data_IF_300224463558
#
_entry.id   IF_300224463558
#
_cell.length_a   1.000
_cell.length_b   1.000
_cell.length_c   1.000
_cell.angle_alpha   90.00
_cell.angle_beta   90.00
_cell.angle_gamma   90.00
#
_symmetry.space_group_name_H-M   'P 1'
#
loop_
_entity.id
_entity.type
_entity.pdbx_description
1 polymer ?
#
# COMPACT_ATOMS: atom_id res chain seq x y z
N UNK A 1 -33.02 0.15 17.64
CA UNK A 1 -32.16 0.70 16.59
C UNK A 1 -30.68 0.68 17.00
N UNK A 2 -30.25 -0.24 15.93
CA UNK A 2 -28.97 -1.17 16.08
C UNK A 2 -28.04 0.04 16.02
N UNK A 3 -27.15 -0.03 16.27
CA UNK A 3 -25.79 1.09 16.09
C UNK A 3 -25.06 0.13 15.32
N UNK A 4 -24.89 0.58 14.00
CA UNK A 4 -24.37 -0.15 12.48
C UNK A 4 -22.86 0.92 12.87
N UNK A 5 -21.71 -0.03 13.73
CA UNK A 5 -20.59 -0.08 13.87
C UNK A 5 -20.15 0.00 12.77
N UNK A 6 -18.93 0.88 11.94
CA UNK A 6 -18.44 0.94 10.89
C UNK A 6 -17.87 -0.43 11.18
N UNK A 7 -18.15 -1.47 10.70
CA UNK A 7 -17.32 -2.65 10.81
C UNK A 7 -16.48 -3.61 10.00
N UNK A 8 -15.77 -2.29 9.78
CA UNK A 8 -14.67 -2.81 8.64
C UNK A 8 -13.08 -1.80 9.42
N UNK A 9 -12.53 -1.76 10.41
CA UNK A 9 -11.56 -1.59 11.08
C UNK A 9 -10.29 -2.19 10.09
N UNK A 10 -10.01 -1.36 9.52
CA UNK A 10 -8.67 -1.35 8.54
C UNK A 10 -7.74 -0.95 9.54
N UNK A 11 -6.65 -1.95 10.00
CA UNK A 11 -5.53 -1.45 10.76
C UNK A 11 -4.88 -0.06 10.77
N UNK A 12 -4.18 0.41 11.52
CA UNK A 12 -3.69 1.74 11.58
C UNK A 12 -4.21 2.64 10.10
N UNK A 13 -6.02 2.77 10.03
CA UNK A 13 -6.37 3.99 9.65
C UNK A 13 -6.03 5.22 10.37
N UNK A 14 -6.20 5.57 11.39
CA UNK A 14 -5.93 6.39 12.31
C UNK A 14 -5.02 7.44 12.35
N UNK A 15 -4.09 6.65 11.61
CA UNK A 15 -2.79 7.53 11.27
C UNK A 15 -3.01 8.35 9.88
N UNK A 16 -3.87 7.87 9.31
CA UNK A 16 -4.33 8.56 7.71
C UNK A 16 -4.64 10.19 8.26
N UNK A 17 -4.54 10.57 9.76
CA UNK A 17 -4.67 12.04 9.76
C UNK A 17 -3.76 12.32 9.89
N UNK A 18 -2.98 12.01 9.94
CA UNK A 18 -1.63 12.80 9.85
C UNK A 18 -1.06 13.75 8.56
N UNK A 19 -1.77 13.00 7.49
CA UNK A 19 -1.78 13.49 6.03
C UNK A 19 -3.00 14.32 5.54
N UNK A 20 -3.90 14.99 6.54
CA UNK A 20 -5.33 15.36 6.06
C UNK A 20 -5.00 16.84 5.70
N UNK A 21 -4.12 17.81 6.04
CA UNK A 21 -3.49 19.14 5.37
C UNK A 21 -2.89 18.44 3.91
N UNK A 22 -2.06 17.68 3.34
CA UNK A 22 -1.76 17.10 2.34
C UNK A 22 -2.32 16.59 2.04
N UNK A 23 -3.26 16.04 2.02
CA UNK A 23 -4.58 15.40 1.30
C UNK A 23 -5.29 16.86 0.75
N UNK A 24 -5.76 17.71 1.40
CA UNK A 24 -6.61 18.85 1.48
C UNK A 24 -6.10 19.64 0.46
N UNK A 25 -4.95 20.01 0.55
CA UNK A 25 -3.86 20.33 -0.69
C UNK A 25 -3.68 19.78 -2.08
N UNK A 26 -3.73 18.89 -2.08
CA UNK A 26 -3.30 17.84 -2.99
C UNK A 26 -4.11 18.24 -4.44
N UNK A 27 -3.19 19.15 -5.02
CA UNK A 27 -3.21 20.10 -6.47
C UNK A 27 -3.62 18.41 -7.43
N UNK A 28 -4.19 17.25 -7.33
CA UNK A 28 -4.06 16.13 -8.51
C UNK A 28 -2.69 15.77 -9.18
N UNK A 29 -1.80 16.18 -8.50
CA UNK A 29 -0.66 15.74 -9.48
C UNK A 29 -0.14 14.58 -8.51
N UNK A 30 0.42 13.40 -10.07
CA UNK A 30 0.92 12.31 -9.48
C UNK A 30 1.70 12.39 -7.98
N UNK A 31 1.43 10.74 -7.31
CA UNK A 31 1.68 10.77 -5.67
C UNK A 31 2.50 9.44 -5.71
N UNK A 32 3.11 9.65 -5.34
CA UNK A 32 4.27 8.00 -5.18
C UNK A 32 4.43 7.64 -3.83
N UNK A 33 4.58 6.56 -3.07
CA UNK A 33 4.51 6.19 -1.61
C UNK A 33 5.52 4.61 -1.90
N UNK A 34 5.99 4.89 -0.24
CA UNK A 34 6.96 3.41 -0.17
C UNK A 34 6.32 2.96 1.05
N UNK A 35 5.84 1.46 1.76
CA UNK A 35 5.38 1.29 3.00
C UNK A 35 6.06 0.11 3.58
N UNK A 36 6.98 0.18 4.35
CA UNK A 36 7.31 -0.99 5.13
C UNK A 36 6.40 -1.37 6.63
N UNK A 37 6.02 -2.52 6.78
CA UNK A 37 6.14 -2.85 7.90
C UNK A 37 6.96 -4.11 8.12
N UNK A 38 7.68 -3.90 9.54
CA UNK A 38 8.74 -4.74 9.97
C UNK A 38 8.69 -4.53 11.38
N UNK A 39 8.39 -6.55 11.86
CA UNK A 39 8.65 -6.73 13.52
C UNK A 39 9.83 -7.53 13.47
N UNK A 40 9.94 -7.38 14.98
CA UNK A 40 11.36 -8.35 14.90
C UNK A 40 11.06 -9.52 15.10
N UNK A 41 10.02 -10.20 15.39
CA UNK A 41 9.57 -11.77 15.08
C UNK A 41 9.10 -12.05 13.28
N UNK A 42 10.50 -11.76 12.68
CA UNK A 42 10.41 -11.93 11.37
C UNK A 42 9.04 -11.85 10.44
N UNK A 43 8.36 -10.47 10.53
CA UNK A 43 7.59 -10.17 9.83
C UNK A 43 7.76 -8.68 8.98
N UNK A 44 7.42 -9.39 7.49
CA UNK A 44 7.86 -7.95 6.69
C UNK A 44 7.37 -7.90 5.47
N UNK A 45 6.54 -6.78 5.41
CA UNK A 45 5.94 -6.71 4.16
C UNK A 45 5.92 -5.10 3.56
N UNK A 46 6.29 -5.09 2.04
CA UNK A 46 6.56 -3.96 1.55
C UNK A 46 5.93 -3.68 0.18
N UNK A 47 5.59 -2.34 0.33
CA UNK A 47 4.54 -2.18 -0.83
C UNK A 47 5.18 -0.73 -1.44
N UNK A 48 5.60 -0.35 -2.70
CA UNK A 48 5.25 0.64 -3.30
C UNK A 48 4.28 1.03 -4.55
N UNK A 49 3.81 2.36 -4.38
CA UNK A 49 2.62 2.62 -5.66
C UNK A 49 2.73 4.01 -5.81
N UNK A 50 2.00 4.12 -6.89
CA UNK A 50 1.50 5.88 -7.26
C UNK A 50 0.04 5.74 -7.32
N UNK A 51 -0.34 7.16 -7.53
CA UNK A 51 -1.80 7.29 -7.21
C UNK A 51 -1.72 8.58 -8.33
N UNK A 52 -2.56 8.63 -9.07
CA UNK A 52 -2.68 9.48 -10.47
C UNK A 52 -4.62 9.32 -10.09
N UNK A 53 -4.92 10.81 -10.69
CA UNK A 53 -6.27 10.61 -11.02
C UNK A 53 -6.50 10.00 -12.18
N UNK A 54 -7.47 10.02 -11.95
CA UNK A 54 -8.49 8.60 -13.35
C UNK A 54 -8.60 9.98 -14.48
N UNK A 55 -8.34 9.83 -15.34
CA UNK A 55 -8.07 10.94 -16.84
C UNK A 55 -9.23 9.82 -17.48
N UNK A 56 -9.08 8.93 -17.51
CA UNK A 56 -10.75 7.89 -18.59
C UNK A 56 -12.23 8.48 -18.71
N UNK A 57 -12.91 8.87 -19.42
CA UNK A 57 -14.07 8.71 -19.49
C UNK A 57 -15.00 8.31 -18.98
N UNK A 58 -14.48 7.13 -18.45
CA UNK A 58 -15.52 5.95 -17.57
C UNK A 58 -15.02 6.25 -16.11
N UNK A 59 -14.42 7.14 -15.89
CA UNK A 59 -14.32 7.93 -14.46
C UNK A 59 -14.43 6.95 -13.08
N UNK A 60 -13.90 5.78 -13.06
CA UNK A 60 -13.83 4.82 -12.03
C UNK A 60 -11.99 4.61 -11.41
N UNK A 61 -12.71 3.61 -10.10
CA UNK A 61 -11.04 3.60 -9.51
C UNK A 61 -10.85 2.21 -10.01
N UNK A 62 -8.88 2.06 -10.24
CA UNK A 62 -8.25 1.39 -10.67
C UNK A 62 -7.32 0.98 -9.88
N UNK A 63 -7.05 -0.33 -9.61
CA UNK A 63 -5.98 -0.92 -9.34
C UNK A 63 -5.20 -1.77 -10.13
N UNK A 64 -4.11 -1.36 -10.32
CA UNK A 64 -3.12 -1.94 -11.21
C UNK A 64 -1.97 -2.55 -10.70
N UNK A 65 -1.64 -3.82 -11.31
CA UNK A 65 -1.03 -4.83 -9.97
C UNK A 65 0.18 -4.98 -11.31
N UNK A 66 1.36 -3.93 -11.64
CA UNK A 66 2.92 -3.94 -11.73
C UNK A 66 3.71 -4.61 -10.67
N UNK A 67 3.67 -5.74 -10.01
CA UNK A 67 4.38 -6.16 -9.25
C UNK A 67 4.12 -7.89 -10.02
N UNK A 68 5.89 -8.54 -10.09
CA UNK A 68 5.95 -9.58 -10.24
C UNK A 68 5.52 -10.76 -9.60
N UNK A 69 4.58 -12.24 -9.80
CA UNK A 69 4.19 -13.01 -8.85
C UNK A 69 5.46 -13.41 -7.98
N UNK A 70 6.37 -13.46 -8.69
CA UNK A 70 7.89 -13.93 -8.10
C UNK A 70 8.41 -13.14 -6.42
N UNK A 71 7.82 -11.66 -6.38
CA UNK A 71 8.19 -11.14 -5.66
C UNK A 71 7.10 -11.33 -4.69
N UNK A 72 5.66 -11.24 -5.71
CA UNK A 72 4.74 -11.26 -4.29
C UNK A 72 3.78 -12.50 -4.69
N UNK A 73 3.62 -13.37 -4.25
CA UNK A 73 2.65 -14.31 -4.75
C UNK A 73 1.67 -14.06 -4.13
N UNK A 74 0.79 -14.36 -4.90
CA UNK A 74 -1.06 -14.50 -5.20
C UNK A 74 -1.11 -15.41 -3.99
N UNK A 75 -0.86 -16.39 -3.75
CA UNK A 75 -1.07 -17.53 -2.78
C UNK A 75 -0.92 -16.92 -1.45
N UNK A 76 -0.04 -15.83 -1.07
CA UNK A 76 -0.20 -14.92 0.50
C UNK A 76 -0.89 -14.55 0.58
N UNK A 77 -1.94 -14.19 -0.62
CA UNK A 77 -3.25 -13.71 -0.07
C UNK A 77 -3.24 -12.17 0.34
N UNK A 78 -2.55 -11.28 -0.41
CA UNK A 78 -2.18 -9.68 -0.02
C UNK A 78 -2.93 -9.21 -0.50
N UNK A 79 -3.63 -9.69 -2.13
CA UNK A 79 -3.78 -8.29 -2.90
C UNK A 79 -5.73 -8.02 -2.27
N UNK A 80 -6.45 -8.71 -1.88
CA UNK A 80 -7.76 -8.26 -1.56
C UNK A 80 -7.47 -7.19 -0.31
N UNK A 81 -6.68 -8.12 0.61
CA UNK A 81 -6.09 -7.22 1.87
C UNK A 81 -5.74 -5.53 1.25
N UNK A 82 -4.47 -5.10 0.23
CA UNK A 82 -4.57 -3.96 0.05
C UNK A 82 -5.41 -3.59 -0.77
N UNK A 83 -6.03 -4.17 -1.62
CA UNK A 83 -7.46 -3.56 -2.33
C UNK A 83 -8.08 -2.98 -1.50
N UNK A 84 -8.97 -3.47 -0.07
CA UNK A 84 -9.57 -3.19 1.01
C UNK A 84 -9.42 -1.94 1.44
N UNK A 85 -7.39 -1.65 1.84
CA UNK A 85 -6.97 -0.93 2.35
C UNK A 85 -7.66 0.62 1.70
N UNK A 86 -7.31 0.49 0.29
CA UNK A 86 -7.12 1.19 -1.57
C UNK A 86 -8.38 1.81 -1.31
N UNK A 87 -9.74 0.88 -1.41
CA UNK A 87 -10.88 1.32 -1.42
C UNK A 87 -11.23 2.25 0.12
N UNK A 88 -10.85 2.15 1.01
CA UNK A 88 -10.85 2.89 2.46
C UNK A 88 -10.13 3.85 1.77
N UNK A 89 -9.25 4.37 1.60
CA UNK A 89 -8.48 5.50 1.45
C UNK A 89 -9.16 5.96 0.22
N UNK A 90 -9.52 5.65 -0.51
CA UNK A 90 -10.45 6.62 -1.65
C UNK A 90 -11.81 6.85 -1.58
N UNK A 91 -12.39 6.31 -0.59
CA UNK A 91 -13.84 7.21 0.40
C UNK A 91 -13.23 7.88 1.19
N UNK A 92 -11.78 7.96 2.10
CA UNK A 92 -11.35 8.52 3.17
C UNK A 92 -10.93 10.16 2.17
N UNK A 93 -10.54 10.17 1.07
CA UNK A 93 -9.70 10.76 0.65
C UNK A 93 -10.93 11.81 -0.65
N UNK A 94 -11.73 11.48 -0.82
CA UNK A 94 -13.36 11.89 -1.17
C UNK A 94 -13.82 12.66 0.00
N UNK A 95 -14.19 11.78 1.10
CA UNK A 95 -14.67 12.72 2.20
C UNK A 95 -14.15 13.99 2.46
N UNK A 96 -12.49 14.21 2.61
CA UNK A 96 -11.34 15.11 2.90
C UNK A 96 -11.72 16.27 2.06
N UNK A 97 -11.88 15.84 0.53
CA UNK A 97 -11.97 16.70 -0.53
C UNK A 97 -13.57 17.13 -1.01
N UNK A 98 -14.08 16.60 -0.05
CA UNK A 98 -15.82 17.42 0.04
C UNK A 98 -16.18 16.33 -1.17
N UNK A 99 -15.47 16.08 -2.13
CA UNK A 99 -16.08 15.25 -3.45
C UNK A 99 -15.72 13.66 -4.23
N UNK A 100 -16.55 13.12 -4.98
CA UNK A 100 -15.96 11.78 -5.21
C UNK A 100 -14.97 11.86 -6.16
N UNK A 101 -13.81 11.80 -5.51
CA UNK A 101 -12.39 11.57 -6.26
C UNK A 101 -12.27 10.44 -7.04
N UNK A 102 -12.09 9.90 -8.25
CA UNK A 102 -11.34 8.87 -8.69
C UNK A 102 -10.14 8.49 -9.16
N UNK A 103 -9.49 7.82 -8.44
CA UNK A 103 -8.18 7.02 -8.73
C UNK A 103 -7.99 5.97 -9.72
N UNK A 104 -6.09 6.14 -10.30
CA UNK A 104 -5.58 4.55 -10.80
C UNK A 104 -4.53 4.66 -9.63
N UNK A 105 -4.57 3.63 -8.95
CA UNK A 105 -3.24 3.69 -8.15
C UNK A 105 -2.96 2.02 -8.70
N UNK A 106 -1.67 2.16 -9.23
CA UNK A 106 -0.80 1.34 -9.22
C UNK A 106 0.53 0.88 -8.77
N UNK A 107 0.24 -0.41 -8.00
CA UNK A 107 1.11 -1.20 -7.39
C UNK A 107 2.43 -1.36 -8.07
N UNK A 108 3.28 -0.64 -8.09
CA UNK A 108 4.56 -0.82 -8.70
C UNK A 108 5.80 -1.94 -8.33
N UNK A 109 6.09 -2.10 -6.36
CA UNK A 109 6.70 -2.95 -6.31
C UNK A 109 6.11 -3.52 -5.34
N UNK A 110 6.54 -4.81 -4.61
CA UNK A 110 6.01 -5.38 -2.96
C UNK A 110 7.47 -6.61 -3.28
N UNK A 111 7.50 -6.62 -1.40
CA UNK A 111 7.94 -7.94 -1.28
C UNK A 111 8.12 -8.17 0.06
N UNK A 112 8.22 -9.44 0.25
CA UNK A 112 7.85 -10.00 1.89
C UNK A 112 8.96 -10.88 2.67
N UNK A 113 9.32 -11.41 3.62
CA UNK A 113 9.93 -11.62 3.98
C UNK A 113 9.41 -13.99 3.97
N UNK A 114 9.67 -14.54 3.59
CA UNK A 114 8.88 -15.55 3.22
C UNK A 114 8.06 -16.58 4.36
N UNK A 115 9.21 -16.06 5.93
CA UNK A 115 8.23 -17.26 6.83
C UNK A 115 7.58 -17.05 7.77
N UNK A 116 7.47 -15.66 7.99
CA UNK A 116 6.02 -15.24 9.37
C UNK A 116 5.14 -14.20 8.34
N UNK A 117 5.57 -13.29 6.82
CA UNK A 117 4.53 -12.39 6.76
C UNK A 117 3.50 -13.13 6.67
N UNK A 118 2.05 -12.52 6.43
CA UNK A 118 0.69 -12.79 6.57
C UNK A 118 0.45 -11.85 6.04
N UNK A 119 -1.15 -12.00 5.06
CA UNK A 119 -1.92 -10.96 4.23
C UNK A 119 -2.13 -9.80 4.86
N UNK A 120 -1.92 -9.97 5.98
CA UNK A 120 -2.25 -8.55 6.73
C UNK A 120 -1.81 -7.81 7.40
N UNK A 121 -0.42 -7.96 6.87
CA UNK A 121 0.74 -7.13 7.36
C UNK A 121 0.77 -5.94 5.95
N UNK A 122 0.46 -6.44 4.78
CA UNK A 122 0.21 -5.81 3.94
C UNK A 122 -1.18 -4.49 4.02
N UNK A 123 -1.81 -4.46 4.74
CA UNK A 123 -2.53 -3.53 5.29
C UNK A 123 -1.92 -2.50 6.01
N UNK A 124 -1.19 -2.63 6.86
CA UNK A 124 -0.11 -1.73 7.33
C UNK A 124 0.90 -1.02 6.16
N UNK A 125 1.41 -2.09 6.06
CA UNK A 125 2.33 -1.65 4.57
C UNK A 125 2.07 -0.43 3.85
N UNK A 126 0.27 -0.96 3.38
CA UNK A 126 -0.50 -0.32 2.50
C UNK A 126 -0.49 1.51 2.97
N UNK A 127 -0.95 1.30 4.30
CA UNK A 127 -1.38 3.02 5.17
C UNK A 127 0.13 3.40 5.06
N UNK A 128 1.19 2.79 5.32
CA UNK A 128 2.23 3.47 5.27
C UNK A 128 2.82 3.91 3.82
N UNK A 129 2.35 3.62 3.25
CA UNK A 129 2.35 3.78 1.50
C UNK A 129 2.16 5.13 1.10
N UNK A 130 0.86 5.37 1.67
CA UNK A 130 -0.07 6.02 1.40
C UNK A 130 0.09 7.54 2.19
N UNK A 131 0.56 7.41 3.25
CA UNK A 131 0.80 8.34 4.34
C UNK A 131 2.19 8.84 3.87
N UNK A 132 2.92 7.87 3.37
CA UNK A 132 4.82 8.44 2.47
C UNK A 132 4.26 9.10 0.94
N UNK A 133 3.26 8.74 0.20
CA UNK A 133 2.99 9.19 -0.71
C UNK A 133 2.46 10.83 -0.79
N UNK A 134 1.73 11.11 0.49
CA UNK A 134 1.07 12.66 0.63
C UNK A 134 2.16 12.92 1.72
N UNK A 135 3.05 12.64 2.52
CA UNK A 135 3.62 13.10 3.50
C UNK A 135 5.63 12.01 3.64
N UNK A 136 5.92 12.53 2.84
CA UNK A 136 7.67 11.78 2.90
C UNK A 136 8.19 11.77 4.51
N UNK A 137 8.38 12.29 5.07
CA UNK A 137 8.52 13.00 6.50
C UNK A 137 7.90 12.01 7.61
N UNK A 138 6.35 11.64 7.16
CA UNK A 138 5.75 11.11 8.65
C UNK A 138 6.04 9.90 8.43
N UNK A 139 6.87 8.93 7.59
CA UNK A 139 7.17 7.22 7.24
C UNK A 139 8.29 7.40 6.21
N UNK A 140 9.75 7.61 7.20
CA UNK A 140 10.77 7.39 6.51
C UNK A 140 11.37 5.82 6.53
N UNK A 141 11.70 5.31 5.52
CA UNK A 141 12.38 4.09 5.56
C UNK A 141 13.73 4.23 5.58
N UNK A 142 14.73 3.16 6.55
CA UNK A 142 15.71 3.29 6.63
C UNK A 142 16.73 2.59 5.63
N UNK A 143 18.14 3.46 5.16
CA UNK A 143 19.06 3.10 4.86
C UNK A 143 19.40 1.38 4.77
N UNK A 144 19.23 0.71 5.80
CA UNK A 144 19.36 -0.72 6.02
C UNK A 144 17.90 -1.40 5.55
N UNK A 145 16.95 -1.42 5.98
CA UNK A 145 15.62 -1.22 5.61
C UNK A 145 15.69 -1.68 3.86
N UNK A 146 16.48 -0.74 2.94
CA UNK A 146 16.22 -0.51 1.89
C UNK A 146 17.02 -1.71 1.20
N UNK A 147 18.30 -1.87 1.74
CA UNK A 147 19.72 -2.54 1.22
C UNK A 147 18.63 -4.17 2.03
N UNK A 148 17.41 -4.36 2.79
CA UNK A 148 17.04 -5.72 3.13
C UNK A 148 16.15 -5.86 2.16
N UNK A 149 15.20 -5.15 1.94
CA UNK A 149 14.11 -5.03 0.59
C UNK A 149 15.05 -5.42 -1.15
N UNK A 150 15.80 -4.56 -1.02
CA UNK A 150 16.77 -5.69 -2.35
C UNK A 150 17.54 -7.10 -2.29
N UNK A 151 18.10 -6.96 -0.84
CA UNK A 151 18.16 -8.72 -0.55
C UNK A 151 16.85 -9.74 -1.03
N UNK A 152 16.03 -9.26 -0.26
CA UNK A 152 14.66 -10.04 -0.13
C UNK A 152 14.30 -10.58 -2.05
N UNK A 153 14.28 -8.96 -2.41
CA UNK A 153 14.14 -9.32 -3.83
C UNK A 153 14.95 -10.24 -4.48
N UNK A 154 16.30 -9.89 -4.46
CA UNK A 154 17.34 -10.84 -4.96
C UNK A 154 17.09 -12.38 -4.92
N UNK A 155 17.02 -12.60 -3.44
CA UNK A 155 16.65 -14.47 -2.99
C UNK A 155 15.43 -14.99 -3.63
N UNK A 156 14.29 -13.92 -3.80
CA UNK A 156 13.02 -14.37 -4.45
C UNK A 156 13.41 -14.99 -5.89
N UNK A 157 14.43 -14.63 -6.74
CA UNK A 157 14.99 -14.39 -7.85
C UNK A 157 15.68 -15.39 -7.96
N UNK A 158 16.85 -15.77 -7.31
CA UNK A 158 17.97 -16.71 -7.15
C UNK A 158 17.04 -18.19 -6.67
N UNK A 159 16.56 -18.19 -6.02
CA UNK A 159 15.69 -19.38 -5.24
C UNK A 159 15.02 -19.87 -6.36
N UNK A 160 14.17 -19.61 -7.36
CA UNK A 160 14.22 -19.74 -8.57
C UNK A 160 14.49 -20.89 -9.72
N UNK A 161 15.76 -20.12 -10.12
CA UNK A 161 17.14 -20.48 -11.22
C UNK A 161 17.22 -21.66 -10.57
N UNK A 162 17.28 -22.66 -9.05
CA UNK A 162 17.95 -23.41 -8.77
C UNK A 162 16.57 -24.88 -8.98
N UNK A 163 15.48 -23.98 -9.34
CA UNK A 163 13.95 -25.52 -9.63
C UNK A 163 13.40 -25.46 -11.32
N UNK A 164 15.16 -25.03 -11.92
CA UNK A 164 14.53 -25.36 -13.22
C UNK A 164 15.77 -26.17 -13.41
#
# INVERSE_FOLDING_TARGET
>A
MTKDYLQNSITESHQLNIINKQIENWDYKEVNGKGLFKKYTGHYAYIELSITPSVEDFRRNWVIWNVKEKQLPVQLGHKPVVEKVLSFFIDYLSAIKGKRIQLTIEIKDGCYHPVDTKARDFETATIYALINAFDKKARVIGLDDFEFIEKLKLDAIAKQSKNK
#
